data_IF_530075647402
#
_entry.id   IF_530075647402
#
_cell.length_a   1.000
_cell.length_b   1.000
_cell.length_c   1.000
_cell.angle_alpha   90.00
_cell.angle_beta   90.00
_cell.angle_gamma   90.00
#
_symmetry.space_group_name_H-M   'P 1'
#
loop_
_entity.id
_entity.type
_entity.pdbx_description
1 polymer ?
#
# COMPACT_ATOMS: atom_id res chain seq x y z
N UNK A 1 -4.09 26.36 0.81
CA UNK A 1 -2.65 26.36 1.51
C UNK A 1 -2.06 24.99 1.14
N UNK A 2 -1.28 25.07 0.05
CA UNK A 2 -1.30 23.56 -0.43
C UNK A 2 -0.12 22.95 1.05
N UNK A 3 -0.54 22.18 1.03
CA UNK A 3 0.09 21.09 2.19
C UNK A 3 1.05 20.35 1.29
N UNK A 4 1.92 21.05 0.74
CA UNK A 4 3.56 20.04 0.32
C UNK A 4 3.79 19.23 1.61
N UNK A 5 4.32 17.77 1.87
CA UNK A 5 4.60 17.32 2.80
C UNK A 5 6.24 17.26 2.53
N UNK A 6 7.02 17.81 3.47
CA UNK A 6 8.51 18.02 3.14
C UNK A 6 9.53 16.92 3.05
N UNK A 7 8.23 15.31 3.39
CA UNK A 7 8.86 14.28 2.89
C UNK A 7 8.60 13.76 1.35
N UNK A 8 9.83 14.19 0.25
CA UNK A 8 9.57 13.20 -1.12
C UNK A 8 9.39 12.23 -0.93
N UNK A 9 9.63 11.31 -0.21
CA UNK A 9 9.72 9.69 -0.14
C UNK A 9 8.30 9.30 0.66
N UNK A 10 7.33 9.81 1.02
CA UNK A 10 6.20 9.01 1.35
C UNK A 10 5.40 9.66 0.76
N UNK A 11 4.47 8.99 -0.30
CA UNK A 11 3.52 8.82 -0.28
C UNK A 11 2.04 8.78 0.14
N UNK A 12 0.75 9.30 0.45
CA UNK A 12 -0.22 8.41 1.07
C UNK A 12 -1.21 8.37 -0.23
N UNK A 13 -2.03 6.97 -0.26
CA UNK A 13 -2.83 6.47 -1.36
C UNK A 13 -4.07 6.44 -0.22
N UNK A 14 -5.30 6.68 -1.20
CA UNK A 14 -6.34 6.08 -0.96
C UNK A 14 -6.36 4.82 -1.42
N UNK A 15 -6.80 3.57 -0.64
CA UNK A 15 -6.94 2.22 -1.37
C UNK A 15 -8.21 2.08 -1.60
N UNK A 16 -8.98 1.79 -2.88
CA UNK A 16 -10.09 0.81 -2.93
C UNK A 16 -10.14 -0.58 -2.57
N UNK A 17 -9.25 -1.30 -1.79
CA UNK A 17 -9.05 -2.43 -1.42
C UNK A 17 -10.48 -2.41 -0.20
N UNK A 18 -11.65 -3.50 -0.43
CA UNK A 18 -12.64 -3.56 0.79
C UNK A 18 -13.49 -2.76 0.39
N UNK A 19 -13.43 -1.17 -0.59
CA UNK A 19 -14.28 -0.70 -0.99
C UNK A 19 -15.45 -0.95 -2.38
N UNK A 20 -16.31 -1.13 -2.35
CA UNK A 20 -17.06 -1.10 -3.54
C UNK A 20 -17.48 0.06 -4.45
N UNK A 21 -16.48 0.66 -4.43
CA UNK A 21 -16.61 2.12 -5.62
C UNK A 21 -16.33 2.28 -7.11
N UNK A 22 -16.78 2.73 -7.67
CA UNK A 22 -16.13 2.76 -9.29
C UNK A 22 -14.73 4.07 -9.00
N UNK A 23 -13.95 4.09 -9.83
CA UNK A 23 -12.58 4.64 -9.51
C UNK A 23 -13.08 6.38 -9.57
N UNK A 24 -13.93 6.83 -10.31
CA UNK A 24 -13.60 8.18 -10.01
C UNK A 24 -14.66 8.91 -9.12
N UNK A 25 -15.46 7.68 -7.87
CA UNK A 25 -15.93 7.99 -6.77
C UNK A 25 -14.28 8.13 -6.09
N UNK A 26 -13.90 7.05 -6.19
CA UNK A 26 -12.81 6.84 -4.71
C UNK A 26 -11.80 8.14 -5.34
N UNK A 27 -11.75 8.98 -7.03
CA UNK A 27 -10.78 9.99 -6.79
C UNK A 27 -11.22 11.80 -6.18
N UNK A 28 -12.71 11.33 -5.81
CA UNK A 28 -13.62 12.40 -5.10
C UNK A 28 -13.33 12.07 -3.28
N UNK A 29 -12.81 11.11 -3.21
CA UNK A 29 -13.30 10.64 -1.99
C UNK A 29 -11.44 11.04 -2.13
N UNK A 30 -10.30 10.45 -2.36
CA UNK A 30 -9.32 10.69 -1.97
C UNK A 30 -8.77 12.61 -2.23
N UNK A 31 -9.68 13.29 -2.73
CA UNK A 31 -9.57 14.59 -3.00
C UNK A 31 -10.15 15.26 -2.26
N UNK A 32 -11.07 15.10 -1.72
CA UNK A 32 -11.77 15.45 -0.11
C UNK A 32 -10.69 14.68 0.95
N UNK A 33 -10.43 14.25 1.02
CA UNK A 33 -9.37 13.69 2.46
C UNK A 33 -7.90 14.37 2.37
N UNK A 34 -7.58 14.93 0.67
CA UNK A 34 -6.52 15.82 0.60
C UNK A 34 -5.01 15.06 0.28
N UNK A 35 -4.99 14.02 -0.28
CA UNK A 35 -4.56 12.51 -1.01
C UNK A 35 -4.28 13.19 -2.29
N UNK A 36 -3.09 12.28 -2.51
CA UNK A 36 -2.28 13.05 -3.79
C UNK A 36 -2.59 11.39 -4.79
N UNK A 37 -2.77 10.27 -4.36
CA UNK A 37 -2.82 9.11 -5.28
C UNK A 37 -3.80 8.56 -5.03
N UNK A 38 -3.97 7.47 -5.85
CA UNK A 38 -5.02 6.35 -5.77
C UNK A 38 -4.13 5.22 -5.65
N UNK A 39 -4.78 4.18 -5.18
CA UNK A 39 -4.28 2.27 -4.92
C UNK A 39 -5.64 1.75 -5.45
N UNK A 40 -5.37 1.20 -6.45
CA UNK A 40 -6.44 0.68 -7.01
C UNK A 40 -6.48 -1.24 -6.92
N UNK A 41 -7.43 -1.46 -6.28
CA UNK A 41 -7.76 -2.93 -6.11
C UNK A 41 -8.35 -3.20 -7.14
N UNK A 42 -7.77 -4.33 -8.43
CA UNK A 42 -8.24 -5.02 -9.34
C UNK A 42 -8.08 -7.02 -8.93
N UNK A 43 -8.27 -7.00 -7.93
CA UNK A 43 -8.03 -8.35 -7.60
C UNK A 43 -8.90 -9.19 -8.04
N UNK A 44 -9.99 -8.81 -8.26
CA UNK A 44 -11.43 -9.64 -8.73
C UNK A 44 -12.20 -9.03 -9.83
N UNK A 45 -12.92 -10.09 -10.40
CA UNK A 45 -13.36 -9.41 -11.84
C UNK A 45 -14.94 -8.08 -11.64
N UNK A 46 -14.86 -8.06 -10.47
CA UNK A 46 -16.05 -7.05 -9.70
C UNK A 46 -15.23 -5.47 -9.29
N UNK A 47 -13.84 -6.27 -8.90
CA UNK A 47 -13.09 -4.68 -8.68
C UNK A 47 -12.81 -4.25 -9.81
N UNK A 48 -11.79 -4.92 -10.44
CA UNK A 48 -11.49 -4.77 -11.97
C UNK A 48 -12.67 -4.23 -13.08
N UNK A 49 -13.71 -4.13 -13.05
CA UNK A 49 -15.31 -3.38 -13.85
C UNK A 49 -15.33 -2.30 -13.03
N UNK A 50 -14.86 -2.16 -11.63
CA UNK A 50 -15.27 -0.82 -10.73
C UNK A 50 -14.27 -0.16 -10.83
N UNK A 51 -13.15 -0.30 -11.28
CA UNK A 51 -11.71 0.22 -11.63
C UNK A 51 -11.88 0.72 -13.18
N UNK A 52 -12.72 0.05 -13.96
CA UNK A 52 -12.45 0.73 -15.42
C UNK A 52 -13.52 1.78 -15.43
N UNK A 53 -15.01 1.77 -14.45
CA UNK A 53 -15.73 3.26 -14.32
C UNK A 53 -15.22 4.38 -14.49
N UNK A 54 -15.87 5.34 -15.37
CA UNK A 54 -14.79 6.40 -15.52
C UNK A 54 -16.33 7.05 -15.08
N UNK A 55 -16.28 8.77 -14.28
CA UNK A 55 -17.05 9.31 -14.17
C UNK A 55 -16.61 11.10 -14.57
N UNK A 56 -17.83 12.20 -14.08
CA UNK A 56 -17.07 13.27 -14.81
C UNK A 56 -15.62 13.86 -13.66
N UNK A 57 -14.74 14.31 -13.52
CA UNK A 57 -13.77 14.58 -13.50
C UNK A 57 -13.55 16.12 -12.99
N UNK A 58 -14.49 16.38 -11.58
CA UNK A 58 -14.25 17.61 -11.06
C UNK A 58 -12.78 17.63 -10.28
N UNK A 59 -12.01 16.15 -9.34
CA UNK A 59 -11.21 16.46 -9.22
C UNK A 59 -9.83 15.20 -9.49
N UNK A 60 -8.87 15.42 -10.12
CA UNK A 60 -7.66 14.73 -10.82
C UNK A 60 -6.96 13.86 -9.23
N UNK A 61 -7.03 12.82 -8.98
CA UNK A 61 -6.01 11.91 -8.44
C UNK A 61 -5.32 11.22 -9.14
N UNK A 62 -4.10 10.65 -9.48
CA UNK A 62 -3.71 9.80 -10.17
C UNK A 62 -3.81 8.44 -9.54
N UNK A 63 -4.04 7.44 -10.44
CA UNK A 63 -3.07 6.11 -9.51
C UNK A 63 -1.74 5.64 -9.83
N UNK A 64 -1.68 5.95 -8.67
CA UNK A 64 0.03 4.97 -7.69
C UNK A 64 0.04 3.82 -8.13
N UNK A 65 -0.61 2.62 -7.98
CA UNK A 65 -0.70 1.50 -8.09
C UNK A 65 -2.01 0.66 -8.37
N UNK A 66 -1.63 -0.44 -9.15
CA UNK A 66 -3.24 -1.05 -9.31
C UNK A 66 -2.83 -2.52 -9.18
N UNK A 67 -3.56 -3.44 -8.33
CA UNK A 67 -3.70 -4.85 -7.52
C UNK A 67 -4.28 -5.28 -8.75
N UNK A 68 -3.54 -6.65 -9.61
CA UNK A 68 -4.01 -7.80 -9.94
C UNK A 68 -3.36 -9.13 -9.85
N UNK A 69 -4.88 -10.01 -9.92
CA UNK A 69 -3.97 -11.07 -10.44
C UNK A 69 -2.91 -11.73 -10.83
N UNK A 70 -2.00 -12.42 -11.04
CA UNK A 70 -0.86 -12.74 -11.58
C UNK A 70 -1.22 -13.53 -12.66
N UNK A 71 -1.82 -14.61 -12.61
CA UNK A 71 -2.29 -15.28 -13.58
C UNK A 71 -3.36 -14.44 -14.31
N UNK A 72 -3.75 -13.13 -14.54
CA UNK A 72 -4.65 -12.33 -15.27
C UNK A 72 -3.59 -11.08 -15.85
N UNK A 73 -2.51 -10.99 -15.24
CA UNK A 73 -1.50 -9.92 -15.87
C UNK A 73 -1.50 -10.37 -16.96
N UNK A 74 -1.08 -11.03 -17.62
CA UNK A 74 -1.07 -11.04 -19.95
C UNK A 74 -2.27 -11.14 -19.90
N UNK A 75 -3.30 -10.65 -19.34
CA UNK A 75 -4.83 -11.30 -20.56
C UNK A 75 -4.87 -9.95 -21.03
N UNK A 76 -5.49 -9.95 -22.20
CA UNK A 76 -6.14 -8.58 -22.52
C UNK A 76 -6.66 -7.61 -21.93
N UNK A 77 -7.65 -8.38 -20.75
CA UNK A 77 -8.77 -7.62 -20.08
C UNK A 77 -8.01 -7.08 -19.32
N UNK A 78 -6.80 -7.59 -18.58
CA UNK A 78 -5.97 -6.26 -17.44
C UNK A 78 -4.93 -5.69 -18.37
N UNK A 79 -4.93 -5.81 -19.46
CA UNK A 79 -3.52 -4.71 -20.50
C UNK A 79 -4.96 -3.81 -20.53
N UNK A 80 -6.14 -4.52 -21.26
CA UNK A 80 -6.99 -3.05 -21.73
C UNK A 80 -7.01 -2.10 -20.25
N UNK A 81 -7.33 -2.87 -18.98
CA UNK A 81 -7.47 -2.37 -17.82
C UNK A 81 -6.22 -0.68 -17.76
N UNK A 82 -5.34 -1.74 -17.74
CA UNK A 82 -3.75 -0.88 -17.16
C UNK A 82 -3.63 0.15 -18.32
N UNK A 83 -3.71 0.32 -19.74
CA UNK A 83 -3.97 1.27 -20.77
C UNK A 83 -5.42 1.91 -20.02
N UNK A 84 -6.08 1.97 -20.31
CA UNK A 84 -7.16 2.68 -19.72
C UNK A 84 -7.07 3.40 -18.27
N UNK A 85 -6.11 3.11 -17.32
CA UNK A 85 -5.44 3.56 -16.42
C UNK A 85 -4.49 4.72 -16.78
N UNK A 86 -3.64 4.13 -17.15
CA UNK A 86 -2.19 4.85 -17.63
C UNK A 86 -2.98 5.92 -18.91
N UNK A 87 -3.73 5.47 -19.85
CA UNK A 87 -4.67 6.98 -20.93
C UNK A 87 -5.07 8.07 -19.95
N UNK A 88 -5.64 7.89 -19.02
CA UNK A 88 -5.94 8.83 -17.86
C UNK A 88 -5.65 9.67 -17.45
N UNK A 89 -4.03 9.22 -17.17
CA UNK A 89 -3.63 10.27 -16.18
C UNK A 89 -1.81 10.20 -17.22
N UNK A 90 -1.95 10.51 -18.42
CA UNK A 90 -0.95 10.72 -19.50
C UNK A 90 0.55 9.67 -19.02
N UNK A 91 1.43 10.53 -18.87
CA UNK A 91 2.80 9.78 -18.84
C UNK A 91 3.12 9.26 -17.57
N UNK A 92 2.57 9.36 -15.89
CA UNK A 92 3.05 8.68 -15.00
C UNK A 92 2.16 7.22 -15.29
N UNK A 93 2.93 6.12 -15.43
CA UNK A 93 2.59 4.66 -15.51
C UNK A 93 1.76 3.94 -13.36
N UNK A 94 1.01 3.77 -13.53
CA UNK A 94 0.67 3.35 -12.27
C UNK A 94 1.56 2.27 -11.82
N UNK A 95 1.96 1.45 -10.57
CA UNK A 95 3.07 0.38 -10.45
C UNK A 95 2.27 -0.71 -10.16
N UNK A 96 2.32 -1.52 -11.15
CA UNK A 96 1.57 -2.78 -11.27
C UNK A 96 1.97 -3.76 -9.68
N UNK A 97 0.83 -4.14 -8.91
CA UNK A 97 1.05 -5.10 -8.07
C UNK A 97 0.61 -6.30 -8.34
N UNK A 98 1.27 -7.23 -8.73
CA UNK A 98 0.81 -8.76 -8.73
C UNK A 98 0.91 -9.84 -7.54
N UNK A 99 -0.77 -9.85 -7.38
CA UNK A 99 -0.92 -10.88 -6.03
C UNK A 99 -0.84 -12.00 -6.48
N UNK A 100 0.56 -12.87 -6.18
CA UNK A 100 0.68 -14.18 -6.24
C UNK A 100 -0.30 -15.09 -5.37
N UNK A 101 -0.73 -16.26 -5.80
CA UNK A 101 -1.24 -17.07 -5.30
C UNK A 101 -0.18 -17.74 -4.06
N UNK A 102 0.58 -18.29 -4.52
CA UNK A 102 1.66 -18.60 -3.80
C UNK A 102 3.09 -18.32 -4.16
N UNK A 103 4.19 -17.63 -2.73
CA UNK A 103 5.31 -17.48 -2.61
C UNK A 103 5.87 -18.43 -3.46
N UNK A 104 6.01 -19.76 -3.87
CA UNK A 104 6.79 -20.19 -4.39
C UNK A 104 8.14 -19.84 -5.50
N UNK A 105 8.87 -19.62 -5.26
CA UNK A 105 9.72 -19.35 -6.75
C UNK A 105 10.09 -19.78 -7.80
N UNK A 106 9.53 -21.21 -7.94
CA UNK A 106 9.07 -21.59 -9.34
C UNK A 106 7.62 -20.76 -10.29
N UNK A 107 7.14 -20.84 -9.80
CA UNK A 107 5.75 -20.56 -10.57
C UNK A 107 5.75 -18.45 -10.44
N UNK A 108 6.40 -17.68 -9.71
CA UNK A 108 6.83 -16.36 -9.57
C UNK A 108 7.79 -16.55 -10.77
N UNK A 109 9.06 -16.85 -10.93
CA UNK A 109 9.84 -16.20 -12.30
C UNK A 109 9.18 -17.12 -13.34
N UNK A 110 8.38 -18.56 -13.50
CA UNK A 110 7.88 -18.39 -14.67
C UNK A 110 6.61 -17.19 -15.01
N UNK A 111 6.42 -16.88 -13.67
CA UNK A 111 5.08 -15.41 -14.48
C UNK A 111 5.62 -14.25 -14.69
N UNK A 112 6.78 -14.19 -14.13
CA UNK A 112 7.89 -12.50 -14.35
C UNK A 112 8.56 -12.21 -15.68
N UNK A 113 8.78 -13.82 -16.04
CA UNK A 113 9.66 -13.97 -17.84
C UNK A 113 8.19 -13.55 -18.63
N UNK A 114 7.06 -14.27 -18.42
CA UNK A 114 5.94 -13.90 -19.16
C UNK A 114 5.35 -12.40 -19.26
N UNK A 115 5.43 -11.22 -17.84
CA UNK A 115 5.26 -10.24 -17.80
C UNK A 115 6.28 -9.26 -18.38
N UNK A 116 7.41 -9.29 -17.96
CA UNK A 116 8.60 -8.54 -18.53
C UNK A 116 8.72 -8.33 -19.32
N UNK A 117 8.27 -9.33 -20.75
CA UNK A 117 8.51 -8.67 -22.09
C UNK A 117 7.06 -7.68 -22.64
N UNK A 118 6.31 -7.88 -21.68
CA UNK A 118 5.02 -7.03 -22.27
C UNK A 118 4.66 -5.34 -21.38
N UNK A 119 5.62 -5.63 -19.98
CA UNK A 119 4.65 -4.34 -19.73
C UNK A 119 6.28 -3.28 -19.32
N UNK A 120 6.12 -1.70 -19.84
CA UNK A 120 6.97 -0.50 -19.76
C UNK A 120 6.74 -0.03 -18.05
N UNK A 121 6.30 -0.57 -17.38
CA UNK A 121 5.99 -0.20 -15.95
C UNK A 121 6.21 -1.16 -14.97
N UNK A 122 6.73 -0.70 -13.74
CA UNK A 122 7.41 -0.60 -12.56
C UNK A 122 6.16 -2.24 -11.91
N UNK A 123 6.85 -3.20 -11.72
CA UNK A 123 6.65 -4.50 -11.67
C UNK A 123 6.78 -4.87 -9.84
N UNK A 124 5.34 -4.92 -8.88
CA UNK A 124 5.63 -5.36 -7.24
C UNK A 124 5.02 -6.70 -7.29
N UNK A 125 5.55 -7.13 -6.94
CA UNK A 125 5.39 -8.53 -6.12
C UNK A 125 3.95 -8.30 -4.57
N UNK A 126 3.05 -8.53 -5.14
CA UNK A 126 1.60 -8.61 -3.97
C UNK A 126 1.90 -9.25 -3.03
N UNK A 127 2.10 -9.14 -2.15
CA UNK A 127 1.90 -9.99 -0.79
C UNK A 127 0.76 -9.81 0.89
N UNK A 128 0.58 -11.04 0.61
CA UNK A 128 -1.35 -10.86 1.87
C UNK A 128 -0.33 -11.51 2.95
N UNK A 129 -0.88 -10.79 4.15
CA UNK A 129 0.05 -11.09 5.37
C UNK A 129 -0.81 -12.66 5.93
N UNK A 130 -1.98 -12.96 5.19
CA UNK A 130 -2.17 -14.04 5.06
C UNK A 130 -2.06 -15.27 4.76
N UNK A 131 -1.10 -14.83 4.30
CA UNK A 131 0.34 -16.13 3.65
C UNK A 131 1.37 -16.26 4.28
N UNK A 132 1.59 -15.18 5.48
CA UNK A 132 2.37 -15.36 6.35
C UNK A 132 2.42 -15.79 7.40
N UNK A 133 2.78 -17.07 7.72
CA UNK A 133 2.33 -17.33 9.24
C UNK A 133 3.66 -16.18 10.25
N UNK A 134 2.69 -16.35 11.19
CA UNK A 134 3.94 -15.91 12.28
C UNK A 134 5.04 -16.85 12.73
N UNK A 135 5.94 -16.48 13.87
CA UNK A 135 7.11 -16.64 13.98
C UNK A 135 8.67 -16.33 12.66
N UNK A 136 9.31 -17.00 13.37
CA UNK A 136 10.72 -17.26 12.14
C UNK A 136 10.71 -17.36 11.03
N UNK A 137 9.37 -18.32 10.58
CA UNK A 137 9.12 -18.76 9.05
C UNK A 137 8.77 -17.89 8.32
N UNK A 138 8.06 -16.83 8.47
CA UNK A 138 7.81 -15.85 7.38
C UNK A 138 9.37 -15.13 7.36
N UNK A 139 10.24 -14.34 8.32
CA UNK A 139 11.07 -14.11 7.94
C UNK A 139 12.26 -14.61 6.97
N UNK A 140 11.86 -15.76 6.81
CA UNK A 140 12.90 -16.69 6.36
C UNK A 140 12.12 -16.65 4.75
N UNK A 141 11.19 -16.44 4.36
CA UNK A 141 10.09 -16.48 3.11
C UNK A 141 10.85 -14.42 2.74
N UNK A 142 10.29 -14.09 3.73
CA UNK A 142 10.36 -12.66 3.05
C UNK A 142 11.71 -12.39 2.70
N UNK A 143 13.10 -12.64 3.04
CA UNK A 143 14.50 -12.68 3.16
C UNK A 143 14.57 -13.10 1.49
N UNK A 144 14.39 -14.71 1.89
CA UNK A 144 14.14 -15.28 -0.07
C UNK A 144 12.95 -14.07 -0.59
N UNK A 145 12.10 -13.79 -0.46
CA UNK A 145 11.28 -13.16 -1.19
C UNK A 145 12.24 -11.42 -1.46
N UNK A 146 12.82 -11.31 -1.29
CA UNK A 146 13.52 -9.87 -0.89
C UNK A 146 14.55 -10.41 -2.12
N UNK A 147 15.55 -11.44 -2.01
CA UNK A 147 16.62 -12.16 -2.91
C UNK A 147 16.13 -11.94 -3.93
N UNK A 148 14.79 -12.91 -4.62
CA UNK A 148 14.44 -13.22 -5.58
C UNK A 148 13.68 -11.74 -6.34
N UNK A 149 13.23 -10.15 -5.41
CA UNK A 149 12.87 -9.25 -6.01
C UNK A 149 14.12 -8.49 -6.11
N UNK A 150 14.96 -8.68 -5.99
CA UNK A 150 16.55 -8.19 -5.63
C UNK A 150 16.62 -8.55 -7.56
N UNK A 151 16.76 -9.98 -7.55
CA UNK A 151 17.63 -10.90 -9.06
C UNK A 151 16.41 -9.84 -10.08
N UNK A 152 15.23 -9.95 -9.94
CA UNK A 152 14.81 -9.95 -11.12
C UNK A 152 14.06 -8.11 -11.02
N UNK A 153 14.75 -7.33 -10.51
CA UNK A 153 14.70 -5.84 -10.10
C UNK A 153 13.18 -5.52 -10.22
N UNK A 154 12.05 -6.09 -8.91
CA UNK A 154 10.56 -6.03 -8.90
C UNK A 154 11.11 -5.38 -7.19
N UNK A 155 10.04 -4.45 -7.18
CA UNK A 155 9.29 -4.12 -5.89
C UNK A 155 8.50 -5.00 -5.57
N UNK A 156 8.47 -5.01 -3.85
CA UNK A 156 7.56 -5.72 -3.27
C UNK A 156 6.43 -4.66 -2.51
N UNK A 157 5.09 -5.20 -2.38
CA UNK A 157 3.98 -4.93 -1.75
C UNK A 157 3.46 -5.00 -0.91
N UNK A 158 3.39 -4.78 0.43
CA UNK A 158 2.52 -6.05 1.66
C UNK A 158 1.34 -5.24 1.93
N UNK A 159 -0.03 -6.27 2.09
CA UNK A 159 -1.23 -6.24 2.16
C UNK A 159 -1.69 -6.36 3.75
N UNK A 160 -1.48 -5.39 4.42
CA UNK A 160 -1.61 -5.72 6.20
C UNK A 160 -3.01 -5.25 6.07
N UNK A 161 -4.20 -5.58 5.41
CA UNK A 161 -5.54 -5.19 5.45
C UNK A 161 -6.32 -6.42 5.78
N UNK A 162 -5.56 -7.59 5.91
CA UNK A 162 -5.95 -8.76 5.86
C UNK A 162 -6.19 -9.65 7.09
N UNK A 163 -6.24 -10.66 7.58
CA UNK A 163 -5.88 -11.08 8.72
C UNK A 163 -4.40 -11.60 9.21
N UNK A 164 -4.35 -10.62 10.03
CA UNK A 164 -2.30 -11.14 10.63
C UNK A 164 -2.36 -11.85 11.39
N UNK A 165 -1.44 -12.13 11.94
CA UNK A 165 -1.15 -13.23 13.06
C UNK A 165 -0.46 -12.40 13.95
N UNK A 166 -0.53 -12.46 15.06
CA UNK A 166 -0.12 -11.33 16.55
C UNK A 166 1.75 -11.83 16.58
N UNK A 167 1.63 -13.13 16.16
CA UNK A 167 2.99 -13.27 16.43
C UNK A 167 4.05 -12.90 14.95
N UNK A 168 3.58 -12.45 14.03
CA UNK A 168 4.37 -11.48 12.96
C UNK A 168 5.47 -10.25 13.32
N UNK A 169 6.54 -10.29 13.17
CA UNK A 169 7.26 -9.92 13.38
C UNK A 169 7.61 -8.06 12.65
N UNK A 170 6.38 -7.69 12.49
CA UNK A 170 5.88 -6.37 11.90
C UNK A 170 7.34 -5.71 11.72
N UNK A 171 8.13 -5.13 12.68
CA UNK A 171 9.23 -4.33 12.39
C UNK A 171 10.41 -5.03 11.59
N UNK A 172 10.74 -6.17 11.98
CA UNK A 172 11.60 -7.25 11.54
C UNK A 172 11.46 -7.63 9.77
N UNK A 173 9.99 -8.25 9.41
CA UNK A 173 9.32 -8.26 8.65
C UNK A 173 10.10 -6.80 7.23
N UNK A 174 9.60 -5.66 8.02
CA UNK A 174 9.41 -4.62 7.25
C UNK A 174 11.53 -4.58 6.82
N UNK A 175 11.98 -4.39 8.10
CA UNK A 175 13.81 -4.46 7.78
C UNK A 175 13.99 -5.74 6.34
N UNK A 176 13.85 -6.69 6.91
CA UNK A 176 14.07 -7.66 5.93
C UNK A 176 13.58 -7.59 4.90
N UNK A 177 12.42 -7.01 4.02
CA UNK A 177 12.39 -6.64 2.91
C UNK A 177 13.45 -5.60 2.64
N UNK A 178 13.82 -4.69 3.36
CA UNK A 178 14.40 -3.37 2.98
C UNK A 178 14.13 -2.63 1.90
N UNK A 179 15.09 -1.75 0.96
CA UNK A 179 14.06 -0.98 0.03
C UNK A 179 13.55 -1.76 -1.01
N UNK A 180 13.54 -2.96 -1.01
CA UNK A 180 12.18 -3.32 -2.34
C UNK A 180 11.00 -3.40 -1.63
N UNK A 181 10.55 -3.08 -0.44
CA UNK A 181 9.07 -3.05 0.16
C UNK A 181 9.20 -1.40 -0.70
N UNK A 182 8.15 -0.95 -1.23
CA UNK A 182 8.18 -0.21 -2.39
C UNK A 182 6.71 0.70 -1.85
N UNK A 183 5.37 -0.44 -1.20
CA UNK A 183 4.26 -0.19 -1.06
C UNK A 183 3.72 -0.76 0.09
N UNK A 184 2.98 -0.54 1.45
CA UNK A 184 2.01 -0.77 2.10
C UNK A 184 1.15 -0.55 2.02
N UNK A 185 0.13 -1.52 1.98
CA UNK A 185 -1.37 -1.30 2.34
C UNK A 185 -2.14 -1.42 4.16
N UNK A 186 -2.49 -0.60 4.85
CA UNK A 186 -2.96 -0.69 5.33
C UNK A 186 -4.37 0.01 5.64
N UNK A 187 -5.88 -0.66 7.06
CA UNK A 187 -6.47 -0.08 7.07
C UNK A 187 -6.43 1.51 7.76
N UNK A 188 -7.67 2.16 7.62
CA UNK A 188 -7.94 3.16 8.48
C UNK A 188 -7.85 3.44 9.81
N UNK A 189 -8.09 2.34 10.59
CA UNK A 189 -7.74 2.12 12.13
C UNK A 189 -6.29 1.80 12.50
N UNK A 190 -5.03 1.22 11.50
CA UNK A 190 -3.97 1.11 11.61
C UNK A 190 -3.32 2.13 12.05
N UNK A 191 -3.34 3.42 11.40
CA UNK A 191 -2.13 4.68 11.72
C UNK A 191 -3.04 5.29 12.87
N UNK A 192 -2.94 4.79 14.02
CA UNK A 192 -3.39 5.02 15.60
C UNK A 192 -1.91 5.04 16.95
N UNK A 193 -2.72 5.90 17.83
CA UNK A 193 -1.42 5.97 19.08
C UNK A 193 -2.32 4.64 19.77
N UNK A 194 -3.42 4.69 19.56
CA UNK A 194 -4.11 3.66 20.39
C UNK A 194 -4.62 2.33 19.13
N UNK A 195 -3.80 2.06 18.20
CA UNK A 195 -3.88 1.20 17.79
C UNK A 195 -4.03 -0.28 18.59
N UNK A 196 -5.00 -1.57 18.68
CA UNK A 196 -4.66 -2.32 19.40
C UNK A 196 -4.65 -3.74 18.60
N UNK A 197 -4.59 -5.23 19.58
CA UNK A 197 -5.08 -5.93 18.47
C UNK A 197 -4.16 -6.30 17.08
N UNK A 198 -4.86 -6.21 16.57
CA UNK A 198 -4.05 -6.79 14.51
C UNK A 198 -3.75 -5.44 14.06
N UNK A 199 -4.66 -4.01 14.67
CA UNK A 199 -3.91 -3.09 13.99
C UNK A 199 -2.45 -3.04 14.59
N UNK A 200 -2.58 -3.27 15.66
CA UNK A 200 -1.25 -3.02 16.43
C UNK A 200 -0.14 -3.38 16.07
N UNK A 201 0.16 -4.37 15.45
CA UNK A 201 0.76 -5.24 14.25
C UNK A 201 1.05 -4.67 12.94
N UNK A 202 0.08 -4.02 12.25
CA UNK A 202 -0.03 -3.23 11.22
C UNK A 202 0.66 -2.04 11.32
N UNK A 203 0.58 -1.38 12.62
CA UNK A 203 0.98 0.31 12.99
C UNK A 203 2.42 0.16 13.19
N UNK A 204 3.07 -1.01 13.93
CA UNK A 204 4.13 -1.23 14.07
C UNK A 204 5.17 -1.68 12.84
N UNK A 205 4.51 -2.49 12.07
CA UNK A 205 5.31 -2.23 10.40
C UNK A 205 5.04 -0.84 9.68
N UNK A 206 4.14 -0.22 9.61
CA UNK A 206 4.28 1.11 9.60
C UNK A 206 4.96 2.47 10.13
N UNK A 207 5.40 2.06 11.11
CA UNK A 207 6.54 2.89 12.04
C UNK A 207 7.40 2.97 11.02
N UNK A 208 7.84 1.01 11.30
CA UNK A 208 9.23 0.71 10.35
C UNK A 208 9.49 0.89 9.04
N UNK A 209 8.52 1.47 8.33
CA UNK A 209 8.38 1.32 7.20
C UNK A 209 8.24 3.07 6.84
N UNK A 210 8.47 3.77 7.77
CA UNK A 210 8.17 5.28 7.86
C UNK A 210 10.03 5.62 8.49
N UNK A 211 10.46 4.78 8.85
CA UNK A 211 11.77 5.13 9.57
C UNK A 211 13.14 4.31 8.20
N UNK A 212 12.36 4.37 7.06
CA UNK A 212 13.26 4.20 5.95
C UNK A 212 13.44 4.96 5.20
N UNK A 213 14.83 5.41 4.79
CA UNK A 213 15.31 6.01 3.89
C UNK A 213 15.24 6.36 2.07
N UNK A 214 14.17 4.89 2.44
CA UNK A 214 13.73 4.69 0.73
C UNK A 214 12.14 5.86 0.24
N UNK A 215 11.59 5.43 -0.91
CA UNK A 215 10.74 6.04 -1.20
C UNK A 215 9.48 4.99 -1.32
N UNK A 216 8.38 5.36 -0.12
CA UNK A 216 7.41 4.53 -0.07
C UNK A 216 5.92 5.08 -0.35
N UNK A 217 5.18 4.37 -0.93
CA UNK A 217 3.84 4.33 -0.64
C UNK A 217 2.64 3.89 0.49
N UNK A 218 2.00 4.45 1.25
CA UNK A 218 1.20 3.69 1.98
C UNK A 218 -0.07 4.04 1.76
N UNK A 219 -0.54 2.90 1.40
CA UNK A 219 -2.38 3.03 1.21
C UNK A 219 -3.28 3.16 1.89
N UNK A 220 -4.17 3.47 2.13
CA UNK A 220 -4.87 3.76 3.40
C UNK A 220 -6.58 3.33 2.69
N UNK A 221 -6.77 1.88 3.38
CA UNK A 221 -8.06 1.26 2.70
C UNK A 221 -9.05 1.36 3.94
N UNK A 222 -10.43 1.72 3.87
CA UNK A 222 -11.70 1.77 4.22
C UNK A 222 -11.95 0.05 5.38
N UNK A 223 -11.58 0.73 6.54
CA UNK A 223 -11.84 -0.92 7.63
C UNK A 223 -13.60 -1.19 7.67
N UNK A 224 -14.43 -0.30 6.78
CA UNK A 224 -15.48 -0.91 6.71
C UNK A 224 -15.86 -0.53 5.04
N UNK A 225 -16.32 -1.75 4.98
CA UNK A 225 -16.94 -2.72 4.02
C UNK A 225 -17.94 -1.45 3.71
N UNK A 226 -17.77 -1.21 2.56
CA UNK A 226 -18.67 -0.33 1.34
C UNK A 226 -19.58 -0.94 0.69
N UNK A 227 -21.01 -1.24 0.84
CA UNK A 227 -21.88 0.09 0.13
C UNK A 227 -22.62 0.52 1.26
N UNK A 228 -23.16 -0.02 2.50
CA UNK A 228 -23.83 0.87 3.58
C UNK A 228 -22.87 1.05 5.04
N UNK A 229 -23.17 1.55 5.93
CA UNK A 229 -23.66 3.11 5.87
C UNK A 229 -22.09 3.99 6.36
N UNK A 230 -20.93 3.62 5.56
CA UNK A 230 -20.23 4.27 5.95
C UNK A 230 -20.35 5.39 4.68
N UNK A 231 -20.90 6.92 4.42
CA UNK A 231 -20.50 7.91 4.07
C UNK A 231 -19.48 7.74 3.44
N UNK A 232 -19.46 8.17 1.77
CA UNK A 232 -18.19 8.69 1.37
C UNK A 232 -17.59 9.93 2.09
N UNK A 233 -18.42 11.02 2.74
CA UNK A 233 -17.62 11.66 3.79
C UNK A 233 -16.99 10.90 5.11
N UNK A 234 -17.51 9.99 5.58
CA UNK A 234 -16.96 9.15 6.92
C UNK A 234 -15.88 8.46 6.49
N UNK A 235 -15.52 8.49 4.95
CA UNK A 235 -14.41 7.78 4.79
C UNK A 235 -13.35 8.12 4.01
N UNK A 236 -13.58 9.71 4.00
CA UNK A 236 -13.09 10.79 3.43
C UNK A 236 -12.24 10.99 4.84
N UNK A 237 -12.83 11.48 5.98
CA UNK A 237 -12.69 11.81 7.39
C UNK A 237 -11.54 10.84 8.20
N UNK A 238 -12.03 9.60 7.68
CA UNK A 238 -11.15 8.58 8.35
C UNK A 238 -9.83 8.14 7.88
N UNK A 239 -9.91 8.53 6.34
CA UNK A 239 -8.52 8.68 5.76
C UNK A 239 -7.82 9.44 5.74
N UNK A 240 -8.21 10.86 5.73
CA UNK A 240 -7.58 11.78 5.97
C UNK A 240 -7.32 11.76 7.64
N UNK A 241 -7.82 11.49 8.36
CA UNK A 241 -6.95 10.89 9.94
C UNK A 241 -5.74 10.11 10.05
N UNK A 242 -6.01 9.11 9.29
CA UNK A 242 -4.94 8.47 9.07
C UNK A 242 -3.86 9.27 8.37
N UNK A 243 -3.94 10.02 7.55
CA UNK A 243 -2.99 10.52 6.59
C UNK A 243 -1.99 11.29 7.10
N UNK A 244 -3.12 12.26 8.18
CA UNK A 244 -2.46 13.10 8.78
C UNK A 244 -1.37 12.96 10.09
N UNK A 245 -2.08 11.37 10.79
CA UNK A 245 -1.15 10.04 11.25
C UNK A 245 0.22 10.17 10.55
N UNK A 246 -0.36 9.77 9.20
CA UNK A 246 1.75 9.04 8.64
C UNK A 246 2.15 9.79 8.66
N UNK A 247 1.37 11.45 8.14
CA UNK A 247 2.24 12.73 7.95
C UNK A 247 3.14 13.38 9.11
N UNK A 248 2.28 13.65 10.21
CA UNK A 248 2.84 13.85 11.32
C UNK A 248 4.28 12.94 11.70
N UNK A 249 3.78 11.73 11.69
CA UNK A 249 4.63 10.92 12.12
C UNK A 249 5.95 10.61 11.29
N UNK A 250 6.09 10.48 10.00
CA UNK A 250 7.41 11.03 8.66
C UNK A 250 8.00 12.38 9.17
N UNK A 251 7.34 13.33 9.55
CA UNK A 251 7.25 14.59 10.19
C UNK A 251 8.84 14.79 11.03
N UNK A 252 8.18 13.76 11.95
CA UNK A 252 9.03 14.05 13.69
C UNK A 252 10.33 13.37 13.55
N UNK A 253 9.92 12.24 12.74
CA UNK A 253 10.86 11.13 12.09
C UNK A 253 12.41 11.66 11.71
N UNK A 254 11.88 12.78 10.61
CA UNK A 254 12.48 13.59 9.93
C UNK A 254 13.40 14.62 10.75
N UNK A 255 12.35 15.19 11.76
CA UNK A 255 13.48 15.93 12.41
C UNK A 255 14.41 15.24 13.59
N UNK A 256 13.98 14.45 13.85
CA UNK A 256 15.14 13.44 15.06
C UNK A 256 16.46 13.01 14.29
N UNK A 257 16.22 12.54 12.84
CA UNK A 257 17.30 12.35 11.70
C UNK A 257 18.26 13.49 11.73
N UNK A 258 17.84 14.58 11.38
CA UNK A 258 18.28 16.34 11.50
C UNK A 258 19.09 16.81 12.82
N UNK A 259 18.55 16.07 14.04
CA UNK A 259 18.89 16.38 14.92
C UNK A 259 20.25 15.44 15.50
N UNK A 260 20.85 14.39 14.58
CA UNK A 260 21.51 13.56 15.34
C UNK A 260 21.31 12.69 16.50
N UNK A 261 20.06 12.67 17.00
CA UNK A 261 19.03 11.95 17.87
C UNK A 261 19.00 10.43 17.27
N UNK A 262 20.10 9.76 17.82
CA UNK A 262 20.12 8.36 17.63
C UNK A 262 19.08 7.38 17.92
N UNK A 263 17.82 7.68 18.74
CA UNK A 263 17.35 6.69 20.03
C UNK A 263 15.65 8.06 20.09
N UNK A 264 14.56 7.95 19.60
CA UNK A 264 13.51 8.72 20.29
C UNK A 264 12.79 7.42 21.09
N UNK A 265 13.19 7.05 22.08
CA UNK A 265 12.32 6.50 23.33
C UNK A 265 11.86 7.37 24.66
N UNK A 266 12.11 8.64 24.12
CA UNK A 266 11.79 9.74 24.81
C UNK A 266 10.23 10.42 24.85
N UNK A 267 9.39 9.93 23.61
CA UNK A 267 8.15 10.14 24.08
C UNK A 267 7.30 9.45 24.78
N UNK A 268 7.00 9.91 26.45
CA UNK A 268 6.57 8.91 27.31
C UNK A 268 5.49 8.31 27.11
N UNK A 269 5.95 6.68 27.65
CA UNK A 269 5.13 5.56 27.76
C UNK A 269 4.14 6.01 28.72
N UNK A 270 2.90 5.38 27.90
CA UNK A 270 1.45 5.20 28.45
C UNK A 270 1.71 4.25 29.70
N UNK A 271 2.64 4.53 30.28
CA UNK A 271 2.72 3.63 31.72
C UNK A 271 2.55 4.64 32.85
N UNK A 272 1.57 4.58 33.33
CA UNK A 272 1.11 5.03 34.99
C UNK A 272 0.88 6.63 34.84
N UNK A 273 -0.33 6.71 34.95
CA UNK A 273 -0.97 7.76 36.17
C UNK A 273 -2.22 7.01 36.07
#
# INVERSE_FOLDING_TARGET
>A
MSRRPLNALITVAFSTRGALMPAWMSQHLAADAGLSALDQDASSAVAAWLVSRTGHRDAYVPTASLWLPIGMASSERSRRLVRQVSERQGDEMPSLVLLASSLQYRDLGRQVVELQGTAATRLLIGVNTSQLRGGRPHLVQLGALRHFAEEWDLGVALDLTGHLDPTWEAEAAVTRLGQRLQLLRVRDTSPSRTAVGLDRVACRALHAALDRESPLVVAVASSRISPLPATPRVVAVNVRRAADYIIERSMLHISALREDLDHFEQSRSSRGA
#
